data_IF_549923172598
#
_entry.id   IF_549923172598
#
_cell.length_a   1.000
_cell.length_b   1.000
_cell.length_c   1.000
_cell.angle_alpha   90.00
_cell.angle_beta   90.00
_cell.angle_gamma   90.00
#
_symmetry.space_group_name_H-M   'P 1'
#
loop_
_entity.id
_entity.type
_entity.pdbx_description
1 polymer ?
#
# COMPACT_ATOMS: atom_id res chain seq x y z
N UNK A 1 7.59 13.74 -11.90
CA UNK A 1 8.04 13.14 -10.51
C UNK A 1 6.82 12.70 -10.19
N UNK A 2 5.43 12.61 -10.27
CA UNK A 2 4.20 12.45 -9.79
C UNK A 2 3.49 11.23 -10.38
N UNK A 3 3.62 10.22 -9.50
CA UNK A 3 2.07 9.55 -9.94
C UNK A 3 1.21 9.43 -9.17
N UNK A 4 0.17 9.20 -9.56
CA UNK A 4 -1.23 8.84 -8.64
C UNK A 4 -2.41 7.91 -9.81
N UNK A 5 -2.91 7.37 -9.00
CA UNK A 5 -4.17 6.36 -9.51
C UNK A 5 -5.25 5.45 -8.71
N UNK A 6 -6.04 4.52 -8.89
CA UNK A 6 -6.76 4.03 -7.96
C UNK A 6 -6.65 2.77 -8.36
N UNK A 7 -7.25 1.40 -7.84
CA UNK A 7 -7.15 -0.04 -7.92
C UNK A 7 -8.54 -0.64 -7.14
N UNK A 8 -9.59 -0.72 -8.00
CA UNK A 8 -10.73 -1.49 -7.25
C UNK A 8 -10.43 -2.73 -6.96
N UNK A 9 -11.03 -3.23 -5.96
CA UNK A 9 -10.90 -5.15 -5.69
C UNK A 9 -12.09 -5.37 -5.07
N UNK A 10 -12.56 -5.88 -6.81
CA UNK A 10 -13.99 -6.83 -6.86
C UNK A 10 -14.21 -8.11 -6.81
N UNK A 11 -15.26 -8.34 -6.22
CA UNK A 11 -15.66 -9.78 -5.73
C UNK A 11 -14.73 -10.78 -6.59
N UNK A 12 -14.68 -10.61 -7.71
CA UNK A 12 -14.30 -11.53 -8.75
C UNK A 12 -12.94 -11.61 -8.86
N UNK A 13 -12.15 -10.52 -8.17
CA UNK A 13 -10.96 -10.20 -8.51
C UNK A 13 -10.08 -11.08 -7.52
N UNK A 14 -10.66 -11.69 -6.09
CA UNK A 14 -9.65 -12.58 -5.54
C UNK A 14 -8.88 -12.03 -4.65
N UNK A 15 -9.43 -12.05 -3.71
CA UNK A 15 -8.77 -11.41 -2.25
C UNK A 15 -9.43 -11.79 -1.20
N UNK A 16 -8.38 -11.68 0.07
CA UNK A 16 -9.00 -11.63 1.64
C UNK A 16 -9.88 -10.62 1.67
N UNK A 17 -11.13 -11.18 1.34
CA UNK A 17 -11.95 -10.05 1.48
C UNK A 17 -12.86 -9.73 3.25
N UNK A 18 -13.90 -9.40 3.01
CA UNK A 18 -15.50 -9.53 4.06
C UNK A 18 -15.61 -10.67 4.35
N UNK A 19 -14.89 -11.71 4.68
CA UNK A 19 -15.91 -12.69 5.70
C UNK A 19 -16.50 -13.83 4.89
N UNK A 20 -17.15 -13.03 3.20
CA UNK A 20 -17.79 -14.24 3.01
C UNK A 20 -17.19 -14.43 1.49
N UNK A 21 -15.67 -13.76 1.52
CA UNK A 21 -14.82 -14.21 0.05
C UNK A 21 -14.49 -12.87 -0.70
N UNK A 22 -15.56 -11.75 -0.63
CA UNK A 22 -15.93 -10.63 -1.53
C UNK A 22 -15.15 -9.50 -1.45
N UNK A 23 -14.22 -9.46 -1.79
CA UNK A 23 -13.80 -8.17 -1.60
C UNK A 23 -14.57 -6.83 -2.35
N UNK A 24 -14.37 -5.98 -1.79
CA UNK A 24 -15.31 -4.81 -2.48
C UNK A 24 -15.07 -3.47 -2.00
N UNK A 25 -13.80 -3.35 -2.17
CA UNK A 25 -13.37 -1.61 -2.04
C UNK A 25 -12.43 -1.19 -3.19
N UNK A 26 -12.21 0.16 -3.25
CA UNK A 26 -10.88 1.04 -3.67
C UNK A 26 -10.02 1.69 -2.87
N UNK A 27 -8.76 1.14 -3.43
CA UNK A 27 -7.77 1.93 -2.94
C UNK A 27 -7.44 2.85 -3.84
N UNK A 28 -7.18 4.25 -3.10
CA UNK A 28 -6.18 5.60 -3.93
C UNK A 28 -4.77 5.62 -3.62
N UNK A 29 -3.87 5.86 -4.09
CA UNK A 29 -2.92 6.32 -3.78
C UNK A 29 -2.09 7.77 -4.75
N UNK A 30 -1.14 8.02 -4.09
CA UNK A 30 -0.43 9.14 -4.85
C UNK A 30 1.16 8.95 -4.35
N UNK A 31 2.10 9.15 -5.03
CA UNK A 31 3.40 8.84 -5.29
C UNK A 31 3.72 9.66 -5.36
N UNK A 32 5.23 10.40 -4.92
CA UNK A 32 6.12 11.14 -5.23
C UNK A 32 7.50 10.61 -5.37
N UNK A 33 8.42 10.59 -6.85
CA UNK A 33 9.81 10.55 -6.50
C UNK A 33 10.40 11.57 -6.18
N UNK A 34 11.57 11.77 -5.62
CA UNK A 34 12.82 12.37 -5.28
C UNK A 34 13.33 13.42 -6.58
N UNK A 35 13.14 12.24 -7.72
CA UNK A 35 13.70 13.17 -9.46
C UNK A 35 12.67 13.00 -10.24
N UNK A 36 12.27 14.42 -11.40
CA UNK A 36 11.68 13.90 -12.55
C UNK A 36 11.90 12.68 -13.69
N UNK A 37 11.09 12.25 -13.78
CA UNK A 37 11.67 11.22 -15.10
C UNK A 37 11.93 11.81 -16.21
N UNK A 38 12.56 11.23 -16.77
CA UNK A 38 12.97 11.47 -17.92
C UNK A 38 12.35 10.29 -19.58
N UNK A 39 11.43 9.81 -18.88
CA UNK A 39 10.33 9.80 -19.35
C UNK A 39 9.35 8.13 -18.80
N UNK A 40 8.19 8.62 -19.59
CA UNK A 40 6.88 7.53 -18.84
C UNK A 40 6.04 7.06 -19.91
N UNK A 41 5.34 6.19 -19.29
CA UNK A 41 4.28 5.45 -19.72
C UNK A 41 3.51 4.54 -18.79
N UNK A 42 1.99 4.19 -19.59
CA UNK A 42 1.50 2.67 -18.85
C UNK A 42 1.69 1.44 -20.14
N UNK A 43 1.65 0.45 -19.27
CA UNK A 43 1.47 -0.92 -20.14
C UNK A 43 0.24 -1.39 -19.86
N UNK A 44 -0.60 -1.93 -20.65
CA UNK A 44 -1.67 -2.95 -20.96
C UNK A 44 -1.76 -4.21 -21.59
N UNK A 45 -2.10 -4.96 -20.62
CA UNK A 45 -2.12 -6.70 -20.73
C UNK A 45 -3.83 -6.76 -21.44
N UNK A 46 -3.66 -7.52 -21.96
CA UNK A 46 -4.79 -8.05 -22.70
C UNK A 46 -5.30 -9.55 -22.06
N UNK A 47 -5.34 -9.46 -21.02
CA UNK A 47 -6.03 -10.34 -20.40
C UNK A 47 -7.47 -10.83 -20.03
N UNK A 48 -8.26 -11.73 -20.99
CA UNK A 48 -9.82 -12.12 -20.89
C UNK A 48 -10.33 -12.35 -19.55
N UNK A 49 -11.37 -11.54 -19.51
CA UNK A 49 -12.03 -11.59 -18.06
C UNK A 49 -12.51 -12.91 -17.45
N UNK A 50 -12.63 -13.88 -18.66
CA UNK A 50 -12.93 -15.51 -18.16
C UNK A 50 -12.18 -16.16 -17.71
N UNK A 51 -10.78 -15.64 -17.66
CA UNK A 51 -9.68 -16.23 -17.15
C UNK A 51 -10.01 -16.02 -15.41
N UNK A 52 -10.52 -17.22 -15.10
CA UNK A 52 -10.87 -17.51 -14.05
C UNK A 52 -9.20 -16.97 -12.62
N UNK A 53 -8.87 -16.38 -11.76
CA UNK A 53 -8.07 -16.54 -11.04
C UNK A 53 -7.62 -17.54 -9.91
N UNK A 54 -8.07 -19.23 -10.68
CA UNK A 54 -7.23 -20.01 -9.62
C UNK A 54 -6.05 -19.42 -9.33
N UNK A 55 -5.33 -20.08 -8.23
CA UNK A 55 -4.29 -19.38 -7.85
C UNK A 55 -3.06 -20.77 -9.05
N UNK A 56 -3.42 -21.74 -9.68
CA UNK A 56 -3.02 -21.93 -10.70
C UNK A 56 -2.81 -21.35 -12.16
N UNK A 57 -3.57 -20.54 -12.33
CA UNK A 57 -3.54 -19.64 -13.54
C UNK A 57 -2.65 -18.37 -13.24
N UNK A 58 -2.87 -17.74 -11.79
CA UNK A 58 -1.97 -16.33 -11.99
C UNK A 58 -0.72 -17.00 -12.09
N UNK A 59 -0.09 -18.07 -11.99
CA UNK A 59 1.73 -18.66 -11.86
C UNK A 59 1.72 -19.24 -13.02
N UNK A 60 0.67 -18.95 -13.68
CA UNK A 60 0.77 -19.75 -15.76
C UNK A 60 1.24 -18.81 -16.85
N UNK A 61 2.35 -19.62 -17.55
CA UNK A 61 2.84 -19.26 -18.88
C UNK A 61 2.20 -18.27 -19.55
N UNK A 62 0.64 -18.51 -19.70
CA UNK A 62 -0.10 -17.72 -20.48
C UNK A 62 -0.50 -16.26 -20.01
N UNK A 63 -0.44 -16.10 -18.59
CA UNK A 63 -0.27 -14.90 -17.89
C UNK A 63 0.83 -13.96 -18.06
N UNK A 64 2.02 -15.07 -17.68
CA UNK A 64 3.39 -14.13 -18.38
C UNK A 64 3.28 -13.44 -19.88
N UNK A 65 2.98 -14.51 -20.44
CA UNK A 65 3.00 -13.92 -21.93
C UNK A 65 1.83 -12.86 -22.27
N UNK A 66 1.05 -12.83 -21.47
CA UNK A 66 0.06 -12.05 -22.37
C UNK A 66 0.69 -10.03 -21.26
N UNK A 67 1.48 -10.54 -20.43
CA UNK A 67 1.96 -9.37 -19.55
C UNK A 67 3.61 -9.13 -20.44
N UNK A 68 4.32 -9.82 -21.20
CA UNK A 68 5.42 -9.97 -22.21
C UNK A 68 4.50 -9.43 -23.44
N UNK A 69 3.51 -9.61 -23.82
CA UNK A 69 2.99 -8.95 -24.99
C UNK A 69 2.22 -7.42 -24.87
N UNK A 70 2.22 -7.21 -23.69
CA UNK A 70 1.29 -5.76 -22.92
C UNK A 70 1.59 -4.77 -24.30
N UNK A 71 0.77 -3.86 -24.07
CA UNK A 71 0.94 -2.88 -25.46
C UNK A 71 1.25 -1.86 -24.91
N UNK A 72 2.68 -0.66 -24.81
CA UNK A 72 2.83 0.00 -24.28
C UNK A 72 2.47 1.37 -24.69
N UNK A 73 2.39 1.81 -24.16
CA UNK A 73 1.30 3.81 -24.14
C UNK A 73 2.72 4.68 -23.74
N UNK A 74 3.21 5.42 -24.13
CA UNK A 74 4.77 5.94 -23.93
C UNK A 74 4.05 7.17 -23.89
N UNK A 75 4.42 8.65 -22.85
CA UNK A 75 4.11 9.46 -22.90
C UNK A 75 2.37 9.75 -21.95
N UNK A 76 1.98 9.22 -21.77
CA UNK A 76 0.63 9.34 -21.74
C UNK A 76 0.15 9.76 -19.78
N UNK A 77 -0.31 10.95 -19.66
CA UNK A 77 -0.58 11.86 -18.73
C UNK A 77 -1.68 10.90 -17.92
N UNK A 78 -2.76 9.95 -18.38
CA UNK A 78 -4.01 9.81 -17.93
C UNK A 78 -4.22 8.25 -18.57
N UNK A 79 -4.54 7.62 -18.19
CA UNK A 79 -5.09 5.75 -18.71
C UNK A 79 -5.82 5.20 -17.46
N UNK A 80 -7.07 4.59 -18.13
CA UNK A 80 -8.16 3.77 -17.43
C UNK A 80 -8.36 2.40 -18.13
N UNK A 81 -8.49 1.50 -17.07
CA UNK A 81 -8.57 0.32 -18.05
C UNK A 81 -8.43 -1.01 -16.92
N UNK A 82 -8.37 -2.12 -17.11
CA UNK A 82 -7.86 -3.17 -16.88
C UNK A 82 -6.37 -3.59 -16.94
N UNK A 83 -5.66 -4.32 -15.89
CA UNK A 83 -4.41 -4.89 -16.46
C UNK A 83 -3.66 -3.74 -16.65
N UNK A 84 -3.17 -2.69 -15.98
CA UNK A 84 -2.31 -2.21 -16.36
C UNK A 84 -1.26 -1.26 -15.37
N UNK A 85 -0.38 -1.08 -15.91
CA UNK A 85 1.10 -0.58 -14.79
C UNK A 85 2.02 0.69 -15.50
N UNK A 86 2.15 1.18 -14.79
CA UNK A 86 2.92 2.30 -14.58
C UNK A 86 4.66 2.16 -15.18
N UNK A 87 5.09 2.77 -16.05
CA UNK A 87 6.78 2.83 -16.23
C UNK A 87 7.26 3.80 -16.21
N UNK A 88 8.52 4.38 -15.58
CA UNK A 88 9.29 5.62 -15.00
C UNK A 88 10.46 5.00 -15.52
N UNK A 89 11.52 6.35 -16.46
CA UNK A 89 12.84 6.04 -16.43
C UNK A 89 13.26 7.35 -16.06
N UNK A 90 14.72 7.10 -15.69
CA UNK A 90 14.97 8.22 -15.13
C UNK A 90 16.66 7.80 -15.50
N UNK A 91 17.49 9.54 -15.73
CA UNK A 91 18.64 9.76 -16.04
C UNK A 91 19.72 9.37 -14.68
N UNK A 92 20.50 8.80 -14.11
CA UNK A 92 21.24 8.65 -13.04
C UNK A 92 22.48 8.78 -13.67
N UNK A 93 23.37 9.14 -12.20
CA UNK A 93 24.53 9.18 -12.45
C UNK A 93 25.18 7.70 -11.76
N UNK A 94 26.53 7.47 -11.19
CA UNK A 94 26.56 5.98 -10.62
C UNK A 94 26.47 6.71 -9.44
N UNK A 95 25.68 5.67 -8.61
CA UNK A 95 25.62 5.59 -7.13
C UNK A 95 24.72 6.65 -6.76
N UNK A 96 23.70 7.09 -7.37
CA UNK A 96 22.53 7.93 -7.48
C UNK A 96 21.45 7.35 -6.97
N UNK A 97 21.03 7.82 -5.72
CA UNK A 97 19.28 6.80 -4.98
C UNK A 97 18.01 8.05 -5.32
N UNK A 98 17.52 7.32 -5.74
CA UNK A 98 16.00 7.65 -6.54
C UNK A 98 15.06 7.35 -5.24
N UNK A 99 14.90 8.32 -4.86
CA UNK A 99 13.66 7.93 -3.55
C UNK A 99 11.93 8.23 -3.31
N UNK A 100 11.33 7.25 -3.40
CA UNK A 100 9.82 7.12 -3.78
C UNK A 100 9.29 7.08 -2.12
N UNK A 101 8.31 7.96 -1.83
CA UNK A 101 7.41 8.15 -0.99
C UNK A 101 5.50 8.08 -1.83
N UNK A 102 5.25 7.24 -0.92
CA UNK A 102 3.64 6.75 -1.44
C UNK A 102 1.95 6.89 -0.09
N UNK A 103 1.25 7.57 -0.29
CA UNK A 103 0.17 7.82 0.21
C UNK A 103 -0.80 6.77 -0.13
N UNK A 104 -2.09 6.48 0.91
CA UNK A 104 -2.82 5.58 -0.12
C UNK A 104 -4.27 6.20 0.80
N UNK A 105 -5.44 6.08 0.20
CA UNK A 105 -6.82 6.53 1.13
C UNK A 105 -7.60 5.36 0.37
N UNK A 106 -8.47 5.11 1.42
CA UNK A 106 -9.88 4.53 0.86
C UNK A 106 -11.00 5.25 0.50
N UNK A 107 -10.87 6.32 0.37
CA UNK A 107 -12.10 7.65 0.09
C UNK A 107 -11.69 8.27 -0.87
N UNK A 108 -10.43 8.87 -1.41
CA UNK A 108 -10.28 9.74 -2.77
C UNK A 108 -8.53 9.97 -2.91
N UNK A 109 -8.31 10.17 -4.11
CA UNK A 109 -6.93 10.92 -4.41
C UNK A 109 -7.05 11.62 -3.90
N UNK A 110 -7.17 12.66 -3.67
CA UNK A 110 -7.16 14.19 -2.74
C UNK A 110 -6.75 13.56 -1.64
N UNK A 111 -7.34 12.51 -0.61
CA UNK A 111 -7.12 11.99 0.21
C UNK A 111 -6.16 11.65 0.75
N UNK A 112 -5.43 10.52 -0.17
CA UNK A 112 -4.14 9.86 -0.73
C UNK A 112 -3.15 11.04 -0.56
N UNK A 113 -3.18 11.82 -1.18
CA UNK A 113 -2.45 13.12 -1.16
C UNK A 113 -2.11 13.78 -0.12
N UNK A 114 -3.26 14.38 0.31
CA UNK A 114 -3.24 14.97 1.31
C UNK A 114 -2.60 14.12 3.03
N UNK A 115 -2.62 13.24 3.18
CA UNK A 115 -2.01 11.89 3.81
C UNK A 115 -0.82 11.75 3.67
N UNK A 116 -0.40 11.47 2.52
CA UNK A 116 1.24 11.67 2.21
C UNK A 116 1.93 13.15 2.59
N UNK A 117 1.31 14.38 2.24
CA UNK A 117 2.00 15.59 2.68
C UNK A 117 1.93 16.15 4.18
N UNK A 118 0.91 14.87 4.72
CA UNK A 118 1.01 15.34 6.49
C UNK A 118 2.20 14.30 7.10
N UNK A 119 1.66 13.31 6.33
CA UNK A 119 3.05 12.07 7.44
C UNK A 119 4.39 12.15 7.27
N UNK A 120 4.68 12.74 5.43
CA UNK A 120 6.59 12.51 5.16
C UNK A 120 6.21 13.57 4.29
N UNK A 121 7.20 14.83 5.48
CA UNK A 121 7.87 15.39 4.70
C UNK A 121 9.07 15.54 4.09
N UNK A 122 9.54 15.59 2.89
CA UNK A 122 10.80 15.54 1.95
C UNK A 122 11.11 14.01 1.82
N UNK A 123 12.28 14.01 1.34
CA UNK A 123 12.99 12.67 1.04
C UNK A 123 14.27 12.61 1.52
N UNK A 124 14.07 12.07 3.05
CA UNK A 124 15.19 11.97 4.27
C UNK A 124 14.65 10.65 4.66
N UNK A 125 14.87 9.63 4.05
CA UNK A 125 14.78 7.98 4.39
C UNK A 125 15.50 7.68 5.37
N UNK A 126 16.41 8.36 6.13
CA UNK A 126 17.56 7.97 7.26
C UNK A 126 16.62 8.70 8.44
N UNK A 127 16.40 9.70 8.35
CA UNK A 127 14.95 10.33 9.35
C UNK A 127 13.60 9.46 9.63
N UNK A 128 13.55 9.65 8.34
CA UNK A 128 11.83 8.63 8.63
C UNK A 128 12.40 7.03 9.34
N UNK A 129 13.45 6.61 8.74
CA UNK A 129 14.09 5.26 9.89
C UNK A 129 14.48 5.22 10.91
N UNK A 130 15.10 6.37 11.41
CA UNK A 130 15.50 6.75 12.91
C UNK A 130 14.19 7.04 13.91
N UNK A 131 13.48 8.04 12.55
CA UNK A 131 12.12 8.04 13.57
C UNK A 131 11.32 7.03 13.80
N UNK A 132 10.84 6.11 12.70
CA UNK A 132 10.50 4.59 12.63
C UNK A 132 10.75 3.80 14.28
N UNK A 133 12.36 3.66 14.55
CA UNK A 133 12.71 2.68 14.80
C UNK A 133 12.29 3.30 16.76
N UNK A 134 12.74 4.60 16.79
CA UNK A 134 12.16 5.40 17.74
C UNK A 134 11.11 4.82 18.52
N UNK A 135 9.86 5.41 17.37
CA UNK A 135 8.28 4.82 17.96
C UNK A 135 8.32 3.47 18.01
N UNK A 136 8.52 2.79 17.22
CA UNK A 136 8.31 1.07 17.80
C UNK A 136 9.04 1.14 19.11
N UNK A 137 10.20 1.35 18.80
CA UNK A 137 11.04 1.10 20.57
C UNK A 137 10.19 1.65 21.67
N UNK A 138 9.53 2.91 21.94
CA UNK A 138 8.93 3.84 22.67
C UNK A 138 7.66 2.55 23.00
N UNK A 139 7.10 2.22 22.21
CA UNK A 139 5.86 1.27 21.88
C UNK A 139 6.18 -0.01 22.90
N UNK A 140 7.19 -0.58 22.38
CA UNK A 140 7.81 -2.16 22.67
C UNK A 140 8.31 -2.00 24.60
N UNK A 141 8.73 -0.73 24.89
CA UNK A 141 9.38 -0.57 25.95
C UNK A 141 8.27 -0.08 27.29
N UNK A 142 6.79 -0.32 26.68
CA UNK A 142 5.96 -0.50 27.86
C UNK A 142 5.85 -1.58 28.67
N UNK A 143 6.56 -2.75 28.26
CA UNK A 143 7.15 -4.02 28.70
C UNK A 143 8.23 -4.52 28.72
N UNK A 144 8.86 -4.31 30.16
CA UNK A 144 10.38 -4.59 29.91
C UNK A 144 10.14 -6.20 30.81
N UNK A 145 11.17 -6.46 30.47
CA UNK A 145 11.13 -8.20 30.89
C UNK A 145 12.77 -8.16 31.58
N UNK A 146 12.94 -8.73 32.14
CA UNK A 146 14.18 -9.37 33.47
C UNK A 146 14.34 -10.83 33.09
N UNK A 147 15.89 -11.54 32.83
CA UNK A 147 16.30 -12.79 33.13
C UNK A 147 15.98 -13.39 31.59
N UNK A 148 15.99 -14.49 31.06
CA UNK A 148 15.86 -14.99 30.60
C UNK A 148 17.07 -15.33 29.49
N UNK A 149 17.39 -15.57 28.02
CA UNK A 149 18.61 -15.45 26.96
C UNK A 149 18.07 -14.07 25.75
N UNK A 150 18.71 -13.52 25.20
CA UNK A 150 19.08 -12.90 24.18
C UNK A 150 17.66 -13.14 23.03
N UNK A 151 17.73 -14.74 22.63
CA UNK A 151 16.92 -15.33 22.44
C UNK A 151 15.50 -14.93 22.73
N UNK A 152 15.46 -15.58 23.58
CA UNK A 152 13.96 -15.42 24.56
C UNK A 152 13.60 -14.31 24.54
N UNK A 153 13.77 -13.23 24.84
CA UNK A 153 14.07 -11.81 24.88
C UNK A 153 13.43 -11.61 23.47
N UNK A 154 14.11 -12.02 22.52
CA UNK A 154 14.06 -11.49 20.75
C UNK A 154 12.39 -12.10 20.57
N UNK A 155 12.19 -13.55 21.36
CA UNK A 155 11.34 -14.11 20.84
C UNK A 155 9.55 -13.36 21.40
N UNK A 156 9.70 -12.96 22.97
CA UNK A 156 8.81 -12.17 23.59
C UNK A 156 8.83 -11.04 22.75
N UNK A 157 9.96 -9.88 22.31
CA UNK A 157 9.32 -8.78 21.68
C UNK A 157 8.85 -8.69 20.51
N UNK A 158 9.35 -9.84 19.88
CA UNK A 158 8.65 -10.16 18.03
C UNK A 158 7.08 -10.44 18.70
N UNK A 159 6.68 -11.17 19.44
CA UNK A 159 5.07 -11.69 19.87
C UNK A 159 4.57 -10.18 20.48
N UNK A 160 5.28 -9.36 21.10
CA UNK A 160 4.60 -8.24 21.41
C UNK A 160 4.55 -7.32 20.36
N UNK A 161 5.40 -7.06 19.32
CA UNK A 161 5.57 -6.52 18.16
C UNK A 161 4.68 -6.59 17.42
N UNK A 162 4.10 -8.23 16.87
CA UNK A 162 3.10 -8.86 16.08
C UNK A 162 1.74 -8.28 16.97
N UNK A 163 1.70 -7.90 18.55
CA UNK A 163 0.13 -7.62 18.89
C UNK A 163 0.00 -6.28 18.10
N UNK A 164 0.75 -5.24 18.43
CA UNK A 164 0.84 -4.04 18.02
C UNK A 164 0.35 -3.55 16.60
N UNK A 165 0.52 -4.66 15.76
CA UNK A 165 0.31 -4.21 14.22
C UNK A 165 -1.53 -4.23 13.64
N UNK A 166 -2.00 -4.69 14.58
CA UNK A 166 -3.17 -4.09 14.49
C UNK A 166 -4.26 -4.22 15.52
N UNK A 167 -5.56 -3.11 15.39
CA UNK A 167 -5.69 -3.09 14.27
C UNK A 167 -5.22 -1.10 13.47
N UNK A 168 -4.83 -1.40 11.99
CA UNK A 168 -4.52 -0.90 11.63
C UNK A 168 -5.44 0.46 11.03
N UNK A 169 -5.05 1.83 11.37
CA UNK A 169 -5.73 3.23 11.13
C UNK A 169 -6.18 2.71 9.84
N UNK A 170 -7.22 3.50 9.21
CA UNK A 170 -8.18 3.13 8.06
C UNK A 170 -8.85 4.51 7.35
N UNK A 171 -8.93 5.97 8.53
CA UNK A 171 -9.13 6.62 7.98
C UNK A 171 -8.30 8.26 7.82
N UNK A 172 -8.47 8.64 6.94
CA UNK A 172 -7.92 9.35 6.52
C UNK A 172 -7.23 11.03 7.31
N UNK A 173 -6.36 11.62 7.12
CA UNK A 173 -6.01 12.78 8.06
C UNK A 173 -7.01 14.07 7.96
N UNK A 174 -8.10 13.88 7.39
CA UNK A 174 -9.38 14.68 7.20
C UNK A 174 -10.18 14.31 8.42
N UNK A 175 -10.17 13.00 8.51
CA UNK A 175 -11.46 12.40 9.67
C UNK A 175 -12.40 11.38 8.52
N UNK A 176 -11.95 11.67 7.04
CA UNK A 176 -12.79 10.81 5.94
C UNK A 176 -12.73 9.00 6.29
N UNK A 177 -13.27 8.26 6.19
CA UNK A 177 -13.26 6.94 6.18
C UNK A 177 -14.39 6.09 5.39
N UNK A 178 -14.38 4.81 4.48
CA UNK A 178 -15.30 4.47 3.73
C UNK A 178 -15.71 3.14 5.37
N UNK A 179 -17.64 3.86 5.50
CA UNK A 179 -18.04 2.90 6.36
C UNK A 179 -18.43 1.56 5.95
N UNK A 180 -18.99 0.57 7.00
CA UNK A 180 -19.42 -0.63 6.37
C UNK A 180 -20.72 -0.88 5.65
N UNK A 181 -21.33 0.39 5.12
CA UNK A 181 -22.47 0.70 4.18
C UNK A 181 -21.81 1.05 3.14
N UNK A 182 -20.23 1.08 3.17
CA UNK A 182 -19.35 1.36 1.83
C UNK A 182 -19.84 2.52 1.21
N UNK A 183 -20.29 3.66 2.35
CA UNK A 183 -20.28 5.41 1.95
C UNK A 183 -19.06 5.91 2.76
N UNK A 184 -18.96 7.08 2.41
CA UNK A 184 -17.71 8.28 2.65
C UNK A 184 -18.79 8.75 4.33
N UNK A 185 -17.87 8.35 5.24
CA UNK A 185 -18.18 9.33 6.26
C UNK A 185 -17.39 10.19 7.03
N UNK A 186 -17.49 10.97 7.16
CA UNK A 186 -16.47 12.17 8.06
C UNK A 186 -16.57 11.73 9.55
N UNK A 187 -15.42 12.05 10.52
CA UNK A 187 -15.88 12.24 11.93
C UNK A 187 -14.26 13.21 12.64
N UNK A 188 -14.60 13.88 13.55
CA UNK A 188 -13.34 14.70 14.47
C UNK A 188 -13.51 14.12 15.94
N UNK A 189 -14.57 12.73 16.24
CA UNK A 189 -14.44 12.42 17.23
C UNK A 189 -13.61 11.07 17.56
N UNK A 190 -13.36 10.06 16.19
CA UNK A 190 -12.43 9.06 16.81
C UNK A 190 -11.95 8.95 14.93
N UNK A 191 -11.00 8.02 15.56
CA UNK A 191 -9.95 7.42 14.11
C UNK A 191 -10.69 6.01 13.67
N UNK A 192 -11.01 5.82 12.23
CA UNK A 192 -11.84 4.39 12.01
C UNK A 192 -10.35 3.75 12.09
N UNK A 193 -10.53 2.56 12.67
CA UNK A 193 -9.42 1.53 12.84
C UNK A 193 -10.21 0.12 11.72
N UNK A 194 -9.38 -0.80 11.11
CA UNK A 194 -9.91 -1.99 10.34
C UNK A 194 -10.23 -2.70 11.88
N UNK A 195 -10.84 -3.71 10.96
CA UNK A 195 -11.54 -4.79 12.14
C UNK A 195 -10.10 -5.76 12.42
N UNK A 196 -9.84 -6.09 13.98
CA UNK A 196 -8.94 -6.51 14.23
C UNK A 196 -9.11 -8.39 13.46
N UNK A 197 -8.14 -8.53 13.44
CA UNK A 197 -8.15 -10.27 13.30
C UNK A 197 -7.28 -11.13 13.90
N UNK A 198 -7.40 -11.43 14.59
CA UNK A 198 -6.66 -12.41 15.98
C UNK A 198 -6.06 -13.24 15.28
N UNK A 199 -6.26 -13.78 14.08
CA UNK A 199 -5.33 -14.48 13.20
C UNK A 199 -4.30 -14.29 12.81
N UNK A 200 -4.10 -13.01 12.49
CA UNK A 200 -2.72 -12.33 11.68
C UNK A 200 -2.24 -11.72 12.51
N UNK A 201 -1.95 -12.44 13.72
CA UNK A 201 -1.29 -11.26 15.31
C UNK A 201 -0.05 -12.55 16.13
N UNK A 202 -0.63 -13.83 15.78
CA UNK A 202 0.00 -14.98 16.19
C UNK A 202 1.22 -14.85 15.93
#
# INVERSE_FOLDING_TARGET
HTIKGWMQCTPDGGGWGNGDGKADYTVYFYAQFSKPFSSHGVWSADIPDDWKRKREDVCSERYREAIREAAIHPSVSAFEGKHLGFYANFETQPDEEILLKSGISYTSLKNAEENLAAEMKGFDFDRTYAECARLWNDELAKVSIEGGTDEEKRIFYTALYHTLIDPRLCSDINGEYTGADKEIHQTGKFRKRTIFSGWDVF
#
